data_IF_227946048794
#
_entry.id   IF_227946048794
#
_cell.length_a   1.000
_cell.length_b   1.000
_cell.length_c   1.000
_cell.angle_alpha   90.00
_cell.angle_beta   90.00
_cell.angle_gamma   90.00
#
_symmetry.space_group_name_H-M   'P 1'
#
loop_
_entity.id
_entity.type
_entity.pdbx_description
1 polymer ?
#
# COMPACT_ATOMS: atom_id res chain seq x y z
N UNK A 1 -45.56 12.24 -13.87
CA UNK A 1 -44.76 12.42 -13.02
C UNK A 1 -43.87 11.07 -12.34
N UNK A 2 -43.13 10.55 -13.16
CA UNK A 2 -41.50 11.01 -13.40
C UNK A 2 -41.20 10.99 -12.16
N UNK A 3 -40.29 10.62 -11.27
CA UNK A 3 -38.80 10.37 -11.93
C UNK A 3 -37.93 8.84 -11.23
N UNK A 4 -37.06 8.36 -11.79
CA UNK A 4 -36.42 7.44 -11.46
C UNK A 4 -35.26 7.36 -10.45
N UNK A 5 -34.90 6.51 -9.73
CA UNK A 5 -33.73 6.17 -9.04
C UNK A 5 -32.20 6.49 -9.48
N UNK A 6 -31.77 7.64 -8.53
CA UNK A 6 -30.01 7.25 -8.83
C UNK A 6 -29.85 6.72 -7.11
N UNK A 7 -28.79 5.79 -7.26
CA UNK A 7 -27.59 6.05 -7.92
C UNK A 7 -27.06 4.90 -7.44
N UNK A 8 -26.32 4.17 -8.75
CA UNK A 8 -25.10 2.94 -7.75
C UNK A 8 -24.02 3.88 -7.72
N UNK A 9 -22.99 4.14 -6.89
CA UNK A 9 -21.31 4.76 -6.90
C UNK A 9 -21.07 4.29 -5.64
N UNK A 10 -20.70 2.76 -5.27
CA UNK A 10 -19.42 2.56 -4.62
C UNK A 10 -18.09 3.05 -4.59
N UNK A 11 -18.31 4.53 -4.39
CA UNK A 11 -17.09 5.26 -4.81
C UNK A 11 -16.38 4.91 -2.99
N UNK A 12 -15.85 3.81 -3.28
CA UNK A 12 -14.29 3.32 -2.46
C UNK A 12 -12.87 3.69 -3.15
N UNK A 13 -12.94 5.05 -2.98
CA UNK A 13 -11.50 5.56 -3.42
C UNK A 13 -11.28 7.06 -3.23
N UNK A 14 -11.83 7.12 -1.17
CA UNK A 14 -11.19 8.18 -1.11
C UNK A 14 -9.44 7.43 -0.56
N UNK A 15 -8.95 8.19 -1.68
CA UNK A 15 -7.22 8.12 -0.94
C UNK A 15 -6.92 9.50 -0.48
N UNK A 16 -7.32 8.57 1.50
CA UNK A 16 -6.54 9.67 1.99
C UNK A 16 -5.05 9.25 1.88
N UNK A 17 -4.85 10.62 1.25
CA UNK A 17 -3.18 10.84 1.30
C UNK A 17 -2.84 11.58 2.45
N UNK A 18 -3.42 10.90 3.98
CA UNK A 18 -2.89 11.38 5.14
C UNK A 18 -0.90 11.18 4.98
N UNK A 19 -0.82 13.03 4.51
CA UNK A 19 0.53 13.08 5.56
C UNK A 19 1.09 12.71 6.25
N UNK A 20 1.69 11.41 6.29
CA UNK A 20 1.85 11.00 7.85
C UNK A 20 2.81 11.93 8.08
N UNK A 21 2.58 12.83 8.86
CA UNK A 21 3.29 13.31 9.93
C UNK A 21 4.21 12.78 11.03
N UNK A 22 5.43 12.32 10.90
CA UNK A 22 5.34 11.47 11.87
C UNK A 22 5.38 11.52 13.20
N UNK A 23 4.23 10.58 13.46
CA UNK A 23 4.00 9.66 14.52
C UNK A 23 5.17 9.39 15.38
N UNK A 24 5.17 9.51 16.40
CA UNK A 24 6.23 8.93 17.27
C UNK A 24 6.54 7.41 16.93
N UNK A 25 7.56 7.16 16.37
CA UNK A 25 7.85 5.83 16.36
C UNK A 25 7.49 4.87 17.32
N UNK A 26 5.92 4.55 17.31
CA UNK A 26 5.56 3.15 17.83
C UNK A 26 5.94 2.02 17.35
N UNK A 27 5.59 0.89 17.97
CA UNK A 27 6.20 -0.43 18.01
C UNK A 27 4.85 -1.10 16.81
N UNK A 28 3.63 -0.58 16.94
CA UNK A 28 2.91 -0.78 16.00
C UNK A 28 3.38 -0.37 14.49
N UNK A 29 3.90 0.73 14.43
CA UNK A 29 3.83 1.15 13.01
C UNK A 29 5.25 0.44 12.64
N UNK A 30 6.10 0.24 13.45
CA UNK A 30 7.54 -0.77 12.90
C UNK A 30 6.79 -2.31 12.35
N UNK A 31 5.54 -2.91 13.31
CA UNK A 31 5.57 -4.13 12.35
C UNK A 31 4.61 -3.76 11.42
N UNK A 32 3.63 -2.86 11.82
CA UNK A 32 2.76 -2.69 10.15
C UNK A 32 3.52 -2.51 8.83
N UNK A 33 5.10 -1.43 8.93
CA UNK A 33 5.70 -1.31 8.10
C UNK A 33 6.63 -2.94 7.47
N UNK A 34 6.73 -3.70 8.91
CA UNK A 34 7.13 -4.70 8.56
C UNK A 34 6.49 -5.91 7.84
N UNK A 35 5.11 -5.74 7.94
CA UNK A 35 4.30 -6.77 7.42
C UNK A 35 3.60 -6.35 5.58
N UNK A 36 4.14 -4.87 5.92
CA UNK A 36 3.66 -4.36 4.22
C UNK A 36 5.51 -4.62 3.58
N UNK A 37 6.25 -4.64 3.81
CA UNK A 37 7.48 -4.73 3.46
C UNK A 37 7.02 -6.63 2.89
N UNK A 38 7.18 -6.93 3.68
CA UNK A 38 6.85 -8.73 3.34
C UNK A 38 5.45 -8.68 2.52
N UNK A 39 4.86 -8.47 2.29
CA UNK A 39 3.84 -8.64 1.47
C UNK A 39 4.34 -7.90 0.29
N UNK A 40 4.90 -7.43 0.02
CA UNK A 40 5.59 -6.34 -1.33
C UNK A 40 6.45 -7.01 -1.65
N UNK A 41 7.39 -7.94 -1.06
CA UNK A 41 8.47 -9.27 -0.96
C UNK A 41 7.59 -10.20 -1.61
N UNK A 42 6.49 -10.82 -1.42
CA UNK A 42 5.61 -11.95 -2.02
C UNK A 42 4.85 -11.85 -2.87
N UNK A 43 4.78 -10.03 -3.01
CA UNK A 43 3.98 -9.71 -4.31
C UNK A 43 5.05 -10.22 -5.77
N UNK A 44 6.28 -9.42 -5.26
CA UNK A 44 7.43 -9.69 -6.30
C UNK A 44 7.81 -10.99 -6.90
N UNK A 45 7.91 -12.07 -5.68
CA UNK A 45 8.28 -13.71 -5.51
C UNK A 45 6.49 -14.05 -6.60
N UNK A 46 5.84 -14.10 -6.31
CA UNK A 46 4.81 -14.49 -7.62
C UNK A 46 4.76 -13.89 -8.63
N UNK A 47 5.83 -12.54 -8.98
CA UNK A 47 5.57 -12.32 -10.38
C UNK A 47 4.35 -11.09 -10.61
N UNK A 48 3.53 -10.75 -9.63
CA UNK A 48 2.58 -9.95 -9.55
C UNK A 48 3.36 -8.40 -9.40
N UNK A 49 4.35 -8.10 -9.42
CA UNK A 49 5.28 -6.94 -9.55
C UNK A 49 6.77 -6.96 -9.89
N UNK A 50 7.23 -6.14 -10.53
CA UNK A 50 8.68 -6.16 -10.92
C UNK A 50 9.70 -5.72 -10.39
N UNK A 51 10.88 -5.97 -10.36
CA UNK A 51 11.62 -5.63 -9.15
C UNK A 51 12.15 -3.94 -9.33
N UNK A 52 11.96 -3.24 -10.39
CA UNK A 52 11.67 -1.75 -10.48
C UNK A 52 10.89 -1.32 -9.57
N UNK A 53 9.25 -1.53 -9.75
CA UNK A 53 8.31 -1.09 -8.69
C UNK A 53 8.82 -1.51 -7.10
N UNK A 54 9.20 -3.00 -7.25
CA UNK A 54 9.48 -3.35 -5.56
C UNK A 54 10.49 -1.93 -4.99
N UNK A 55 11.73 -1.92 -6.57
CA UNK A 55 12.58 -0.82 -5.69
C UNK A 55 12.02 0.52 -5.57
N UNK A 56 11.04 0.75 -6.35
CA UNK A 56 10.09 1.93 -6.08
C UNK A 56 9.54 2.23 -4.60
N UNK A 57 9.06 1.21 -4.32
CA UNK A 57 8.51 0.97 -3.05
C UNK A 57 9.59 0.96 -1.38
N UNK A 58 10.90 1.74 -2.00
CA UNK A 58 12.07 1.37 -1.22
C UNK A 58 12.14 0.68 -0.35
N UNK A 59 11.70 -1.33 -0.84
CA UNK A 59 12.36 -1.98 -0.31
C UNK A 59 14.24 -2.41 -0.88
N UNK A 60 14.59 -2.65 -0.35
CA UNK A 60 16.16 -3.10 -0.77
C UNK A 60 16.21 -4.95 0.19
N UNK A 61 16.73 -5.53 -0.98
CA UNK A 61 17.24 -6.55 -0.48
C UNK A 61 18.47 -6.52 0.06
N UNK A 62 18.61 -6.86 1.43
CA UNK A 62 19.64 -7.20 2.02
C UNK A 62 20.25 -8.20 2.05
N UNK A 63 21.18 -7.78 0.98
CA UNK A 63 21.56 -9.32 0.14
C UNK A 63 22.62 -8.49 -0.99
N UNK A 64 23.95 -8.00 -0.61
CA UNK A 64 25.22 -7.64 -1.36
C UNK A 64 25.79 -8.45 -1.12
N UNK A 65 26.05 -9.94 -1.01
CA UNK A 65 27.54 -10.44 -0.79
C UNK A 65 27.24 -11.26 -1.80
#
# INVERSE_FOLDING_TARGET
MEQTTPTNASDTAEVSTTEQRPEKLTMEILLARMMQTHRDIDAYQRGEMTLEELHALGVRFAGHL
#
